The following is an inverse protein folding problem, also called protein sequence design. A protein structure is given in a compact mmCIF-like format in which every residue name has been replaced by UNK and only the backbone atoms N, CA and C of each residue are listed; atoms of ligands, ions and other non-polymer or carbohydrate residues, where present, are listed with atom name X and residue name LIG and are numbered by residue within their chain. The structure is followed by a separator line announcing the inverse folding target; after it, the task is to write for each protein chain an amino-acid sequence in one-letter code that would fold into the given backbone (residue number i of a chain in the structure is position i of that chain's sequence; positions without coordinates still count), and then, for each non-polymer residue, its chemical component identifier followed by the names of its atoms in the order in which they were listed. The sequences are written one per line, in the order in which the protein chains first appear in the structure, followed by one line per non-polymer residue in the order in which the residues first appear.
data_IF_677182076042
#
_entry.id   IF_677182076042
#
_cell.length_a   1.000
_cell.length_b   1.000
_cell.length_c   1.000
_cell.angle_alpha   90.00
_cell.angle_beta   90.00
_cell.angle_gamma   90.00
#
_symmetry.space_group_name_H-M   'P 1'
#
loop_
_entity.id
_entity.type
_entity.pdbx_description
1 polymer ?
#
# COMPACT_ATOMS: atom_id res chain seq x y z
N UNK A 1 10.50 4.99 11.74
CA UNK A 1 10.22 3.84 10.53
C UNK A 1 9.43 2.87 10.55
N UNK A 2 10.06 2.43 11.76
CA UNK A 2 9.30 1.32 12.37
C UNK A 2 7.79 1.20 12.75
N UNK A 3 7.65 2.42 13.44
CA UNK A 3 6.27 2.67 13.24
C UNK A 3 5.21 3.05 12.48
N UNK A 4 5.78 3.56 11.21
CA UNK A 4 5.14 3.84 10.06
C UNK A 4 5.08 2.20 9.77
N UNK A 5 5.66 1.28 9.71
CA UNK A 5 5.62 0.05 9.17
C UNK A 5 4.70 -0.47 9.72
N UNK A 6 4.81 -0.70 11.46
CA UNK A 6 3.85 -1.26 12.14
C UNK A 6 2.70 -0.60 11.83
N UNK A 7 2.24 0.79 11.75
CA UNK A 7 0.77 1.41 11.81
C UNK A 7 0.40 0.83 9.86
N UNK A 8 1.26 0.84 9.06
CA UNK A 8 0.71 0.31 7.65
C UNK A 8 0.16 -1.41 7.60
N UNK A 9 0.92 -2.08 9.14
CA UNK A 9 0.42 -3.23 8.65
C UNK A 9 -1.01 -3.55 9.35
N UNK A 10 -1.14 -2.52 10.48
CA UNK A 10 -2.51 -2.65 11.47
C UNK A 10 -3.67 -2.12 10.46
N UNK A 11 -3.25 -1.35 9.86
CA UNK A 11 -4.03 -1.27 8.42
C UNK A 11 -4.44 -1.75 7.26
N UNK A 12 -3.63 -2.59 6.41
CA UNK A 12 -3.65 -3.57 5.26
C UNK A 12 -3.67 -5.16 5.89
N UNK A 13 -3.32 -5.48 6.80
CA UNK A 13 -3.53 -6.42 7.39
C UNK A 13 -4.98 -7.34 7.70
N UNK A 14 -5.46 -6.80 7.89
CA UNK A 14 -7.01 -7.01 8.30
C UNK A 14 -7.73 -7.95 6.54
N UNK A 15 -7.22 -6.47 5.74
CA UNK A 15 -7.48 -6.46 4.22
C UNK A 15 -7.13 -7.87 3.64
N UNK A 16 -6.04 -8.31 4.14
CA UNK A 16 -5.62 -9.56 3.44
C UNK A 16 -6.48 -10.98 3.86
N UNK A 17 -7.21 -11.01 4.32
CA UNK A 17 -7.94 -11.99 5.42
C UNK A 17 -9.43 -11.48 4.73
N UNK A 18 -9.85 -10.40 4.33
CA UNK A 18 -11.06 -10.16 4.28
C UNK A 18 -11.83 -11.04 2.69
N UNK A 19 -12.47 -11.52 3.33
CA UNK A 19 -13.72 -12.64 2.08
C UNK A 19 -14.68 -12.12 1.26
N UNK A 20 -14.75 -10.33 1.57
CA UNK A 20 -15.78 -9.58 0.74
C UNK A 20 -14.40 -9.08 -0.52
N UNK A 21 -13.19 -8.75 0.13
CA UNK A 21 -12.78 -8.49 -1.43
C UNK A 21 -12.60 -9.23 -2.37
N UNK A 22 -12.77 -9.28 -3.90
CA UNK A 22 -12.60 -10.48 -4.46
C UNK A 22 -10.87 -10.57 -4.63
N UNK A 23 -10.96 -12.30 -5.38
CA UNK A 23 -9.48 -12.97 -4.44
C UNK A 23 -8.49 -12.55 -5.65
N UNK A 24 -8.57 -11.58 -6.84
CA UNK A 24 -7.58 -10.98 -7.81
C UNK A 24 -6.98 -10.27 -7.23
N UNK A 25 -7.90 -8.90 -6.78
CA UNK A 25 -7.83 -7.75 -5.95
C UNK A 25 -6.71 -8.16 -4.36
N UNK A 26 -7.50 -8.96 -3.70
CA UNK A 26 -7.01 -9.61 -2.51
C UNK A 26 -5.46 -9.68 -2.31
N UNK A 27 -5.27 -10.58 -3.70
CA UNK A 27 -3.84 -10.76 -4.32
C UNK A 27 -3.01 -10.09 -4.46
N UNK A 28 -3.19 -8.64 -4.96
CA UNK A 28 -2.79 -7.79 -5.15
C UNK A 28 -2.23 -7.03 -3.71
N UNK A 29 -3.28 -6.97 -2.44
CA UNK A 29 -2.93 -6.26 -1.59
C UNK A 29 -2.17 -7.40 -0.48
N UNK A 30 -2.23 -8.60 -0.81
CA UNK A 30 -0.97 -9.16 -0.37
C UNK A 30 0.37 -9.52 -0.62
N UNK A 31 0.29 -8.98 -2.27
CA UNK A 31 1.70 -9.14 -2.96
C UNK A 31 2.58 -7.59 -2.04
N UNK A 32 1.37 -6.78 -1.93
CA UNK A 32 2.43 -5.49 -1.29
C UNK A 32 2.42 -5.83 0.05
N UNK A 33 1.50 -6.08 0.87
CA UNK A 33 1.84 -6.50 2.40
C UNK A 33 2.80 -7.57 2.66
N UNK A 34 3.23 -8.60 1.82
CA UNK A 34 4.06 -9.50 1.53
C UNK A 34 5.43 -8.63 1.64
N UNK A 35 5.71 -7.37 0.80
CA UNK A 35 6.70 -6.84 0.20
C UNK A 35 6.76 -5.71 2.04
N UNK A 36 5.63 -5.11 2.43
CA UNK A 36 5.76 -4.43 3.55
C UNK A 36 6.26 -5.04 4.79
N UNK A 37 6.33 -6.95 5.02
CA UNK A 37 7.08 -7.46 5.97
C UNK A 37 7.88 -8.09 5.39
N UNK A 38 8.30 -7.71 4.55
CA UNK A 38 10.06 -8.14 3.76
C UNK A 38 11.53 -7.28 4.54
N UNK A 39 11.70 -8.59 5.70
CA UNK A 39 12.80 -8.35 6.69
C UNK A 39 14.45 -8.22 5.46
N UNK A 40 14.27 -8.86 4.57
CA UNK A 40 15.70 -8.56 4.01
C UNK A 40 15.62 -7.20 2.91
N UNK A 41 14.87 -6.23 2.65
CA UNK A 41 14.45 -4.65 2.16
C UNK A 41 14.76 -4.14 3.41
N UNK A 42 15.37 -2.62 2.76
CA UNK A 42 15.68 -1.82 3.60
C UNK A 42 14.12 -0.76 4.22
N UNK A 43 14.08 -0.38 5.30
CA UNK A 43 12.55 0.25 5.54
C UNK A 43 12.32 1.07 4.54
N UNK A 44 12.80 2.16 4.04
CA UNK A 44 12.17 2.63 2.96
C UNK A 44 11.74 2.56 1.99
N UNK A 45 12.60 0.98 1.00
CA UNK A 45 11.97 0.28 0.09
C UNK A 45 10.95 -0.46 0.09
N UNK A 46 10.51 -1.12 1.56
CA UNK A 46 9.42 -1.96 2.02
C UNK A 46 8.25 -0.68 2.09
N UNK A 47 8.07 0.63 2.62
CA UNK A 47 7.47 1.29 2.21
C UNK A 47 7.05 1.68 1.23
N UNK A 48 8.10 2.25 0.40
CA UNK A 48 7.84 2.80 -1.29
C UNK A 48 6.90 1.73 -2.39
N UNK A 49 7.69 0.70 -2.14
CA UNK A 49 7.25 -0.28 -3.09
C UNK A 49 5.66 -0.99 -2.79
N UNK A 50 5.34 -1.31 -1.41
CA UNK A 50 4.26 -1.97 -0.59
C UNK A 50 2.75 -0.54 -1.02
N UNK A 51 3.49 0.68 -0.63
CA UNK A 51 2.43 1.93 -1.08
C UNK A 51 2.18 1.59 -2.81
N UNK A 52 3.35 1.74 -3.15
CA UNK A 52 2.83 1.58 -5.15
C UNK A 52 1.89 1.08 -4.99
N UNK A 53 2.01 -0.88 -4.75
CA UNK A 53 1.27 -1.69 -4.98
C UNK A 53 -0.53 -1.20 -4.51
N UNK A 54 0.23 -0.42 -3.00
CA UNK A 54 -1.35 -0.61 -2.08
C UNK A 54 -1.92 0.82 -3.63
N UNK A 55 -1.84 1.82 -4.14
CA UNK A 55 -2.35 2.59 -4.76
C UNK A 55 -2.81 2.25 -6.29
N UNK A 56 -2.07 0.67 -6.43
CA UNK A 56 -2.34 0.26 -7.85
C UNK A 56 -3.88 -0.80 -7.28
N UNK A 57 -3.84 -1.31 -5.76
CA UNK A 57 -4.98 -2.15 -6.00
C UNK A 57 -6.23 -1.07 -5.62
N UNK A 58 -5.97 0.22 -4.63
CA UNK A 58 -6.82 1.07 -5.06
C UNK A 58 -7.82 1.19 -6.11
N UNK A 59 -7.34 1.20 -7.04
CA UNK A 59 -8.12 1.84 -8.11
C UNK A 59 -8.44 0.52 -9.27
N UNK A 60 -8.28 -0.67 -8.70
CA UNK A 60 -8.72 -1.84 -9.57
C UNK A 60 -10.44 -1.84 -9.67
N UNK A 61 -10.89 -2.48 -10.47
CA UNK A 61 -12.24 -2.25 -10.75
C UNK A 61 -12.64 -3.48 -9.62
N UNK A 62 -14.20 -3.17 -9.48
CA UNK A 62 -14.81 -3.84 -8.32
C UNK A 62 -14.01 -4.19 -6.82
N UNK A 63 -13.22 -3.32 -6.70
CA UNK A 63 -12.43 -3.18 -5.44
C UNK A 63 -13.81 -1.97 -4.55
N UNK A 64 -13.91 -3.44 -3.46
CA UNK A 64 -15.01 -2.75 -2.40
C UNK A 64 -14.64 -1.29 -1.99
N UNK A 65 -15.47 -0.48 -1.63
CA UNK A 65 -15.23 0.74 -1.42
C UNK A 65 -14.49 0.87 0.31
N UNK A 66 -15.18 -0.03 1.39
CA UNK A 66 -14.14 -0.38 2.21
C UNK A 66 -12.31 -0.49 2.34
N UNK A 67 -12.49 -1.32 1.74
CA UNK A 67 -10.51 -1.73 1.32
C UNK A 67 -10.22 -0.29 0.53
N UNK A 68 -10.65 0.33 -0.37
CA UNK A 68 -10.02 1.62 -1.41
C UNK A 68 -10.17 2.54 0.14
N UNK A 69 -10.44 2.71 1.05
CA UNK A 69 -10.69 3.65 2.27
C UNK A 69 -9.41 3.38 3.21
N UNK A 70 -9.33 1.94 3.24
CA UNK A 70 -8.11 1.76 4.71
C UNK A 70 -7.00 1.63 3.20
N UNK A 71 -6.73 1.28 2.08
CA UNK A 71 -5.39 1.40 0.78
C UNK A 71 -5.25 2.66 0.85
N UNK A 72 -6.12 4.16 1.01
CA UNK A 72 -5.93 5.30 1.05
C UNK A 72 -5.49 5.81 2.18
N UNK A 73 -5.81 5.36 3.21
CA UNK A 73 -5.52 5.89 4.69
C UNK A 73 -4.07 5.70 4.97
N UNK A 74 -3.74 3.67 4.03
CA UNK A 74 -2.19 3.41 4.53
C UNK A 74 -1.57 4.81 3.84
N UNK A 75 -1.76 5.40 2.61
CA UNK A 75 -0.69 5.80 1.13
C UNK A 75 -0.31 7.33 2.50
N UNK A 76 -2.03 7.58 2.99
CA UNK A 76 -1.69 9.27 3.52
C UNK A 76 -0.80 9.15 4.63
N UNK A 77 -0.63 8.11 5.31
CA UNK A 77 -0.13 7.88 6.83
C UNK A 77 1.85 8.05 5.91
N UNK A 78 1.68 7.40 5.25
CA UNK A 78 2.93 7.39 4.58
C UNK A 78 3.63 8.63 4.38
N UNK A 79 2.70 9.22 3.03
CA UNK A 79 2.99 10.56 2.94
C UNK A 79 2.93 11.82 3.86
N UNK A 80 2.63 11.33 5.32
CA UNK A 80 2.79 12.04 6.15
C UNK A 80 3.99 11.99 7.12
N UNK A 81 4.60 11.29 6.66
CA UNK A 81 5.82 10.53 7.92
C UNK A 81 6.61 10.36 7.04
N UNK A 82 7.32 10.87 5.39
CA UNK A 82 8.27 10.82 4.37
C UNK A 82 8.13 12.48 3.92
N UNK A 83 6.99 12.75 4.07
CA UNK A 83 6.94 14.12 3.19
C UNK A 83 7.42 14.07 2.02
N UNK A 84 7.57 14.79 0.65
CA UNK A 84 7.60 14.91 -0.65
C UNK A 84 8.49 14.17 -1.21
N UNK A 85 9.68 13.28 0.26
CA UNK A 85 10.67 12.64 -0.60
C UNK A 85 10.74 11.56 -1.31
N UNK A 86 9.10 10.76 -1.17
CA UNK A 86 8.77 9.71 -1.90
C UNK A 86 8.53 10.22 -3.39
N UNK A 87 8.94 10.52 -3.96
CA UNK A 87 8.60 10.92 -5.70
C UNK A 87 7.64 9.28 -5.62
N UNK A 88 6.34 9.57 -6.11
CA UNK A 88 5.96 8.61 -6.80
C UNK A 88 6.45 8.30 -8.30
N UNK A 89 6.66 7.22 -8.39
CA UNK A 89 7.53 6.71 -9.49
C UNK A 89 6.17 6.74 -10.48
N UNK A 90 5.73 6.32 -10.55
CA UNK A 90 4.43 6.75 -11.79
C UNK A 90 3.50 8.21 -11.84
N UNK A 91 4.39 9.09 -11.24
CA UNK A 91 3.67 10.70 -11.39
C UNK A 91 4.71 11.16 -12.21
N UNK A 92 5.71 10.65 -12.60
CA UNK A 92 6.86 11.48 -13.19
C UNK A 92 6.44 11.21 -14.90
N UNK A 93 5.66 10.12 -15.34
CA UNK A 93 5.00 9.61 -16.54
C UNK A 93 3.91 10.18 -17.22
N UNK A 94 3.18 11.38 -17.02
CA UNK A 94 2.41 12.13 -17.02
C UNK A 94 2.25 13.37 -17.60
N UNK A 95 4.01 13.56 -17.61
CA UNK A 95 4.51 14.88 -18.38
C UNK A 95 5.33 14.37 -19.67
N UNK A 96 4.94 14.17 -20.46
CA UNK A 96 5.22 14.44 -22.08
C UNK A 96 4.40 14.10 -23.05
#
# INVERSE_FOLDING_TARGET
MDKLIKNLIEIVEPLTKDETIPEDIRGTIISGYNILTDINKGNRERIQLSCDIFDDAQYEAYNPFHARVQLSKAIAIQEQFTGKQFERTKKSKLTN
#
